data_IF_506101820274
#
_entry.id   IF_506101820274
#
_cell.length_a   1.000
_cell.length_b   1.000
_cell.length_c   1.000
_cell.angle_alpha   90.00
_cell.angle_beta   90.00
_cell.angle_gamma   90.00
#
_symmetry.space_group_name_H-M   'P 1'
#
loop_
_entity.id
_entity.type
_entity.pdbx_description
1 polymer ?
#
# COMPACT_ATOMS: atom_id res chain seq x y z
N UNK A 1 -10.49 5.22 -15.59
CA UNK A 1 -9.31 5.46 -15.30
C UNK A 1 -9.15 4.65 -14.00
N UNK A 2 -7.94 3.42 -13.59
CA UNK A 2 -7.97 3.11 -12.36
C UNK A 2 -6.99 4.07 -11.00
N UNK A 3 -7.33 4.32 -9.92
CA UNK A 3 -6.41 4.59 -9.22
C UNK A 3 -5.72 4.04 -8.10
N UNK A 4 -4.22 3.83 -8.25
CA UNK A 4 -3.60 3.05 -7.01
C UNK A 4 -3.14 4.18 -5.68
N UNK A 5 -3.38 4.32 -5.22
CA UNK A 5 -3.20 5.20 -3.54
C UNK A 5 -2.35 4.49 -2.49
N UNK A 6 -1.09 4.63 -2.84
CA UNK A 6 -0.24 4.72 -1.46
C UNK A 6 -0.31 5.39 -0.78
N UNK A 7 -0.26 4.91 0.33
CA UNK A 7 -0.16 5.46 2.41
C UNK A 7 1.11 5.35 2.24
N UNK A 8 1.87 6.69 2.60
CA UNK A 8 2.74 7.26 3.56
C UNK A 8 3.08 8.61 4.01
N UNK A 9 3.74 8.57 5.01
CA UNK A 9 4.06 10.35 5.33
C UNK A 9 5.18 10.79 4.19
N UNK A 10 5.20 12.22 4.04
CA UNK A 10 5.77 13.17 2.85
C UNK A 10 7.65 13.48 3.20
N UNK A 11 8.22 13.19 4.48
CA UNK A 11 9.31 13.52 4.83
C UNK A 11 10.29 12.73 4.55
N UNK A 12 11.44 12.58 3.64
CA UNK A 12 12.58 12.13 3.57
C UNK A 12 12.81 11.30 4.86
N UNK A 13 13.09 12.02 5.95
CA UNK A 13 13.04 10.69 7.17
C UNK A 13 12.22 9.59 7.10
N UNK A 14 10.86 9.61 6.57
CA UNK A 14 10.14 8.39 6.29
C UNK A 14 10.14 7.56 5.50
N UNK A 15 11.03 8.30 4.38
CA UNK A 15 10.90 7.57 3.05
C UNK A 15 11.01 5.64 2.88
N UNK A 16 12.04 5.02 4.21
CA UNK A 16 12.34 3.84 4.19
C UNK A 16 11.46 3.30 5.34
N UNK A 17 11.19 4.08 6.28
CA UNK A 17 9.87 3.06 6.96
C UNK A 17 8.53 2.46 6.66
N UNK A 18 8.30 1.81 7.65
CA UNK A 18 7.13 0.68 7.78
C UNK A 18 6.18 1.05 6.64
N UNK A 19 5.93 2.22 8.04
CA UNK A 19 4.85 3.13 7.35
C UNK A 19 4.57 3.45 5.63
N UNK A 20 5.72 3.69 5.14
CA UNK A 20 5.74 4.23 3.77
C UNK A 20 5.84 2.64 3.01
N UNK A 21 5.71 1.27 3.19
CA UNK A 21 5.80 0.50 2.45
C UNK A 21 4.59 0.57 0.97
N UNK A 22 3.35 1.32 1.23
CA UNK A 22 2.44 2.05 0.40
C UNK A 22 3.07 2.66 -0.73
N UNK A 23 4.16 4.05 -0.39
CA UNK A 23 4.46 4.42 -1.54
C UNK A 23 6.04 3.86 -2.26
N UNK A 24 6.49 3.19 -1.17
CA UNK A 24 7.47 2.19 -1.92
C UNK A 24 6.90 1.43 -3.31
N UNK A 25 5.54 0.60 -2.74
CA UNK A 25 5.13 0.07 -3.90
C UNK A 25 4.74 1.05 -5.14
N UNK A 26 4.35 2.08 -4.89
CA UNK A 26 3.82 3.06 -6.36
C UNK A 26 5.01 3.23 -6.70
N UNK A 27 6.00 3.49 -6.02
CA UNK A 27 7.12 4.10 -6.26
C UNK A 27 8.10 3.18 -7.90
N UNK A 28 7.88 1.72 -7.01
CA UNK A 28 8.65 0.29 -7.61
C UNK A 28 7.07 0.16 -9.42
N UNK A 29 6.28 0.13 -8.81
CA UNK A 29 4.91 0.12 -10.23
C UNK A 29 5.70 1.18 -11.27
N UNK A 30 6.00 2.74 -11.13
CA UNK A 30 5.84 4.36 -11.63
C UNK A 30 6.98 3.65 -12.51
N UNK A 31 7.97 3.23 -11.76
CA UNK A 31 9.34 3.05 -12.58
C UNK A 31 9.24 1.85 -13.43
N UNK A 32 8.55 0.71 -13.06
CA UNK A 32 8.52 -0.14 -14.28
C UNK A 32 7.65 0.03 -15.54
N UNK A 33 6.83 1.34 -15.10
CA UNK A 33 5.60 2.06 -16.12
C UNK A 33 6.48 3.12 -16.64
N UNK A 34 7.77 3.41 -16.46
CA UNK A 34 8.61 4.38 -17.17
C UNK A 34 8.18 5.95 -16.64
N UNK A 35 7.03 5.74 -15.64
CA UNK A 35 6.47 6.99 -15.36
C UNK A 35 7.03 7.88 -14.15
N UNK A 36 7.19 8.98 -14.05
CA UNK A 36 7.50 9.68 -13.21
C UNK A 36 6.34 10.86 -12.74
N UNK A 37 6.49 10.25 -10.64
CA UNK A 37 5.76 11.71 -9.91
C UNK A 37 5.99 13.06 -10.61
N UNK A 38 4.70 13.61 -10.88
CA UNK A 38 5.02 14.76 -10.88
C UNK A 38 3.89 15.79 -10.06
N UNK A 39 4.05 16.83 -9.28
CA UNK A 39 2.51 17.31 -8.56
C UNK A 39 1.51 17.74 -9.61
N UNK A 40 0.05 16.78 -9.10
CA UNK A 40 -0.70 17.05 -9.64
C UNK A 40 -2.08 17.16 -9.08
N UNK A 41 -1.83 17.97 -7.88
CA UNK A 41 -3.30 18.11 -6.70
C UNK A 41 -2.42 19.16 -5.92
N UNK A 42 -3.45 19.72 -4.91
CA UNK A 42 -2.74 20.88 -3.84
C UNK A 42 -1.93 19.57 -2.43
N UNK A 43 -2.12 18.07 -2.64
CA UNK A 43 -1.93 17.42 -1.58
C UNK A 43 -1.44 16.03 -2.13
N UNK A 44 -1.42 15.98 -3.42
CA UNK A 44 -0.95 15.05 -3.76
C UNK A 44 0.25 14.92 -5.14
N UNK A 45 1.47 14.18 -5.39
CA UNK A 45 1.66 13.85 -6.67
C UNK A 45 1.50 12.64 -6.90
N UNK A 46 0.95 12.79 -8.64
CA UNK A 46 0.60 11.36 -9.41
C UNK A 46 1.45 11.05 -10.54
N UNK A 47 1.58 10.30 -10.80
CA UNK A 47 2.15 9.71 -12.36
C UNK A 47 1.36 8.44 -12.73
N UNK A 48 0.88 9.38 -14.11
CA UNK A 48 -0.05 8.43 -15.03
C UNK A 48 0.76 7.41 -16.06
N UNK A 49 0.35 6.24 -16.04
CA UNK A 49 0.75 5.67 -17.55
C UNK A 49 -0.17 4.20 -17.54
N UNK A 50 0.35 3.43 -18.53
CA UNK A 50 -0.15 2.20 -18.50
C UNK A 50 0.12 0.95 -18.55
N UNK A 51 -0.95 0.04 -17.15
CA UNK A 51 -0.14 -1.46 -17.08
C UNK A 51 -1.00 -2.21 -17.52
N UNK A 52 -0.51 -2.88 -18.75
CA UNK A 52 -0.80 -3.84 -19.68
C UNK A 52 -1.64 -3.25 -20.67
N UNK A 53 -3.18 -3.35 -20.85
CA UNK A 53 -4.58 -2.60 -21.47
C UNK A 53 -5.17 -1.43 -20.84
N UNK A 54 -4.98 -1.21 -19.60
CA UNK A 54 -5.29 -0.42 -18.64
C UNK A 54 -4.95 0.74 -18.28
N UNK A 55 -5.41 1.70 -18.78
CA UNK A 55 -4.75 3.34 -17.73
C UNK A 55 -5.16 3.07 -16.21
N UNK A 56 -3.98 3.87 -15.88
CA UNK A 56 -3.63 3.92 -14.02
C UNK A 56 -3.40 5.33 -13.49
N UNK A 57 -3.59 5.48 -12.69
CA UNK A 57 -2.74 6.78 -11.84
C UNK A 57 -2.26 6.21 -11.00
N UNK A 58 -0.63 6.48 -10.20
CA UNK A 58 -0.47 6.19 -9.13
C UNK A 58 -0.35 7.35 -8.24
N UNK A 59 -0.61 7.76 -6.99
CA UNK A 59 -0.79 8.50 -6.58
C UNK A 59 -0.04 8.22 -5.18
N UNK A 60 0.43 9.72 -4.50
CA UNK A 60 1.23 10.16 -2.96
C UNK A 60 0.78 10.71 -2.54
N UNK A 61 0.64 10.98 -1.55
CA UNK A 61 -0.34 12.18 -1.08
C UNK A 61 0.84 12.97 -0.18
N UNK A 62 0.90 14.36 -0.24
CA UNK A 62 1.73 15.10 0.80
C UNK A 62 0.83 15.67 2.15
N UNK A 63 -0.09 14.71 2.40
CA UNK A 63 -0.47 14.87 3.75
C UNK A 63 -0.01 13.85 4.67
N UNK A 64 0.03 13.75 5.67
CA UNK A 64 0.41 12.84 6.91
C UNK A 64 -0.53 11.59 6.51
N UNK A 65 0.11 10.25 7.05
CA UNK A 65 -1.08 9.11 7.46
C UNK A 65 -2.33 9.64 7.46
N UNK A 66 -2.88 10.08 8.41
CA UNK A 66 -3.91 10.20 9.38
C UNK A 66 -4.51 11.36 8.73
N UNK A 67 -4.00 11.91 7.54
CA UNK A 67 -4.93 13.09 6.90
C UNK A 67 -5.45 12.62 5.44
N UNK A 68 -4.81 11.17 4.70
CA UNK A 68 -4.72 10.95 3.58
C UNK A 68 -6.22 11.29 2.80
N UNK A 69 -7.48 10.54 3.50
CA UNK A 69 -8.70 10.77 3.25
C UNK A 69 -8.86 12.13 2.79
N UNK A 70 -8.28 13.58 2.88
CA UNK A 70 -8.36 14.67 2.44
C UNK A 70 -8.49 14.61 1.02
N UNK A 71 -7.50 14.08 0.21
CA UNK A 71 -7.25 13.76 -1.11
C UNK A 71 -8.54 13.07 -1.90
N UNK A 72 -9.01 12.14 -1.59
CA UNK A 72 -10.04 11.61 -2.18
C UNK A 72 -11.15 12.09 -2.69
N UNK A 73 -11.65 12.84 -2.36
CA UNK A 73 -12.79 13.64 -3.00
C UNK A 73 -11.74 14.58 -4.27
N UNK A 74 -10.44 14.96 -4.53
CA UNK A 74 -10.42 15.43 -5.38
C UNK A 74 -9.57 14.00 -6.75
N UNK A 75 -8.99 13.10 -6.17
CA UNK A 75 -9.28 12.12 -7.13
C UNK A 75 -10.30 11.29 -7.60
N UNK A 76 -11.09 11.10 -6.74
CA UNK A 76 -12.38 11.00 -7.67
C UNK A 76 -13.27 11.57 -8.46
N UNK A 77 -13.17 12.62 -8.47
CA UNK A 77 -13.51 14.01 -9.19
C UNK A 77 -13.08 13.43 -10.53
N UNK A 78 -11.30 13.26 -10.39
CA UNK A 78 -10.40 13.66 -11.23
C UNK A 78 -10.07 12.36 -12.46
N UNK A 79 -10.43 10.76 -11.84
CA UNK A 79 -10.04 10.06 -12.15
C UNK A 79 -11.22 9.08 -12.21
N UNK A 80 -11.94 9.40 -11.38
CA UNK A 80 -13.52 8.38 -11.42
C UNK A 80 -13.28 7.39 -9.77
N UNK A 81 -14.40 6.48 -9.22
CA UNK A 81 -14.04 6.14 -8.38
C UNK A 81 -13.57 4.30 -7.87
N UNK A 82 -13.22 3.70 -9.05
CA UNK A 82 -11.99 2.59 -8.91
C UNK A 82 -10.27 3.10 -8.34
N UNK A 83 -10.52 2.69 -6.73
CA UNK A 83 -9.37 3.01 -6.37
C UNK A 83 -8.83 1.71 -5.39
N UNK A 84 -7.89 1.64 -5.55
CA UNK A 84 -7.19 0.71 -4.46
C UNK A 84 -5.95 1.40 -3.86
N UNK A 85 -6.03 1.37 -2.53
CA UNK A 85 -5.61 1.42 -1.38
C UNK A 85 -4.37 0.55 -1.06
N UNK A 86 -3.06 0.93 -0.73
CA UNK A 86 -1.85 0.26 -1.01
C UNK A 86 -1.52 0.61 0.82
N UNK A 87 -0.87 0.24 1.97
CA UNK A 87 -0.90 0.24 3.31
C UNK A 87 -0.40 -0.98 3.30
N UNK A 88 0.36 -0.72 4.90
CA UNK A 88 1.33 -1.52 5.92
C UNK A 88 0.12 -1.95 6.80
N UNK A 89 0.43 -3.30 7.04
CA UNK A 89 -0.49 -3.78 8.45
C UNK A 89 0.52 -5.04 9.35
N UNK A 90 0.67 -4.63 10.44
CA UNK A 90 1.39 -4.54 11.45
C UNK A 90 0.57 -6.27 11.81
N UNK A 91 -0.50 -6.47 11.76
CA UNK A 91 -1.29 -7.72 12.43
C UNK A 91 -1.07 -9.00 11.29
N UNK A 92 -0.13 -8.57 10.34
CA UNK A 92 0.48 -9.56 9.44
C UNK A 92 1.67 -9.61 9.78
N UNK A 93 2.64 -10.92 9.38
CA UNK A 93 3.57 -11.70 9.18
C UNK A 93 4.46 -10.48 8.11
N UNK A 94 5.69 -10.33 8.04
CA UNK A 94 6.53 -9.74 7.05
C UNK A 94 6.20 -10.69 5.95
N UNK A 95 6.58 -10.07 4.82
CA UNK A 95 6.97 -10.66 3.54
C UNK A 95 5.37 -11.35 3.14
N UNK A 96 4.08 -10.84 4.05
CA UNK A 96 2.67 -11.29 3.34
C UNK A 96 1.29 -10.13 3.00
N UNK A 97 0.91 -10.59 2.05
CA UNK A 97 0.01 -9.54 1.53
C UNK A 97 -1.65 -10.43 1.94
N UNK A 98 -2.58 -9.11 2.10
CA UNK A 98 -4.09 -9.11 2.61
C UNK A 98 -4.43 -8.15 1.18
N UNK A 99 -5.35 -8.59 0.25
CA UNK A 99 -6.41 -7.99 -0.49
C UNK A 99 -7.34 -8.45 0.31
N UNK A 100 -8.20 -6.88 -0.14
CA UNK A 100 -9.52 -6.97 0.37
C UNK A 100 -9.94 -6.22 -0.12
N UNK A 101 -11.50 -6.35 -0.60
CA UNK A 101 -12.59 -5.64 -1.53
C UNK A 101 -13.46 -4.36 -0.47
N UNK A 102 -13.65 -4.88 0.59
CA UNK A 102 -13.92 -4.19 1.71
C UNK A 102 -13.43 -4.45 3.49
N UNK A 103 -13.88 -3.88 4.29
CA UNK A 103 -13.83 -4.08 5.45
C UNK A 103 -13.07 -3.07 6.13
N UNK A 104 -12.83 -2.79 7.62
CA UNK A 104 -12.78 -2.30 8.52
C UNK A 104 -11.16 -1.42 8.38
N UNK A 105 -10.77 -0.69 9.06
CA UNK A 105 -9.21 0.25 9.22
C UNK A 105 -8.30 -0.81 9.95
N UNK A 106 -8.72 -1.40 10.53
CA UNK A 106 -7.94 -2.83 12.01
C UNK A 106 -7.09 -1.43 12.39
N UNK A 107 -6.98 0.06 12.53
CA UNK A 107 -6.53 0.27 13.17
C UNK A 107 -5.48 1.65 12.68
N UNK A 108 -5.71 1.52 11.44
CA UNK A 108 -4.87 2.18 10.51
C UNK A 108 -5.05 3.24 10.70
N UNK A 109 -4.46 4.15 10.73
CA UNK A 109 -5.05 5.68 10.65
C UNK A 109 -5.42 6.62 9.84
N UNK A 110 -4.61 5.61 8.67
CA UNK A 110 -4.75 6.63 7.01
C UNK A 110 -5.88 6.05 6.67
N UNK A 111 -6.14 4.51 7.03
CA UNK A 111 -7.63 3.94 6.05
C UNK A 111 -9.02 4.27 7.14
N UNK A 112 -8.45 4.65 8.29
CA UNK A 112 -9.97 5.81 9.19
C UNK A 112 -9.76 6.45 8.07
N UNK A 113 -9.02 7.98 8.07
CA UNK A 113 -9.02 9.14 7.29
C UNK A 113 -9.80 8.74 5.83
N UNK A 114 -9.41 7.90 5.12
CA UNK A 114 -10.03 7.10 3.81
C UNK A 114 -11.75 6.73 4.07
N UNK A 115 -12.21 5.65 5.25
CA UNK A 115 -13.08 5.79 5.25
C UNK A 115 -14.02 7.22 5.37
N UNK A 116 -13.75 7.66 6.24
CA UNK A 116 -14.23 9.42 6.62
C UNK A 116 -14.80 9.46 5.69
N UNK A 117 -13.74 10.37 4.69
CA UNK A 117 -13.41 10.91 3.28
C UNK A 117 -14.73 10.25 2.63
N UNK A 118 -15.28 8.52 2.52
CA UNK A 118 -15.85 8.10 1.61
C UNK A 118 -16.96 7.77 1.85
N UNK A 119 -16.79 7.62 3.62
CA UNK A 119 -18.65 7.59 4.60
C UNK A 119 -19.00 5.82 3.92
N UNK A 120 -17.34 5.45 3.95
CA UNK A 120 -17.88 4.19 3.55
C UNK A 120 -16.89 3.06 3.52
N UNK A 121 -16.87 1.46 4.31
CA UNK A 121 -15.86 0.88 3.88
C UNK A 121 -15.62 0.42 2.93
N UNK A 122 -16.28 0.12 1.70
CA UNK A 122 -16.37 -1.19 0.22
C UNK A 122 -15.52 0.25 -0.40
N UNK A 123 -14.19 -0.42 -0.56
CA UNK A 123 -13.11 -0.39 -1.62
C UNK A 123 -11.98 -1.16 -1.71
N UNK A 124 -11.14 -1.30 -2.41
CA UNK A 124 -10.10 -2.00 -2.70
C UNK A 124 -9.00 -1.53 -1.65
N UNK A 125 -8.63 -2.43 -1.09
CA UNK A 125 -7.45 -2.76 -0.47
C UNK A 125 -6.35 -3.69 -0.51
N UNK A 126 -4.91 -3.30 -0.46
CA UNK A 126 -3.85 -4.23 -0.72
C UNK A 126 -3.13 -4.00 1.15
N UNK A 127 -3.32 -4.97 1.39
CA UNK A 127 -2.38 -4.31 2.76
C UNK A 127 -1.25 -5.35 2.91
N UNK A 128 0.22 -5.25 3.42
CA UNK A 128 1.37 -5.44 3.11
C UNK A 128 1.92 -5.53 4.14
N UNK A 129 2.32 -7.11 4.65
CA UNK A 129 2.64 -7.26 6.50
C UNK A 129 3.88 -6.64 6.66
N UNK A 130 4.43 -5.93 7.81
CA UNK A 130 5.29 -5.54 8.06
C UNK A 130 5.56 -6.15 9.87
N UNK A 131 4.75 -7.05 10.05
CA UNK A 131 5.35 -7.44 11.40
C UNK A 131 4.49 -6.74 12.81
N UNK A 132 5.40 -6.99 13.89
CA UNK A 132 4.92 -6.18 15.11
C UNK A 132 3.59 -6.71 15.75
N UNK A 133 3.00 -6.71 15.01
CA UNK A 133 1.65 -8.13 15.87
C UNK A 133 0.81 -6.74 16.67
N UNK A 134 1.43 -5.26 16.95
CA UNK A 134 0.40 -4.72 17.87
C UNK A 134 0.85 -3.02 17.15
N UNK A 135 -0.17 -2.55 16.92
CA UNK A 135 -0.56 -1.15 16.28
C UNK A 135 0.63 -0.70 17.61
N UNK A 136 1.78 0.56 17.29
CA UNK A 136 2.80 1.25 17.20
C UNK A 136 3.00 1.95 16.97
N UNK A 137 2.86 3.14 16.79
CA UNK A 137 3.40 4.46 16.14
C UNK A 137 5.17 4.55 16.02
N UNK A 138 5.83 4.24 16.85
CA UNK A 138 7.27 4.05 16.82
C UNK A 138 8.02 2.64 16.19
N UNK A 139 7.28 1.82 16.16
CA UNK A 139 7.38 0.58 14.92
C UNK A 139 6.91 0.89 13.73
N UNK A 140 6.10 1.21 13.35
CA UNK A 140 5.89 1.95 11.98
C UNK A 140 6.42 3.31 11.26
N UNK A 141 7.06 3.91 12.15
CA UNK A 141 8.02 4.43 11.90
C UNK A 141 9.19 4.83 12.00
N UNK A 142 9.41 3.25 12.08
CA UNK A 142 10.70 2.39 12.22
C UNK A 142 11.28 1.94 10.90
N UNK A 143 12.82 2.25 10.73
CA UNK A 143 13.13 1.42 9.45
C UNK A 143 12.74 -0.02 8.90
N UNK A 144 12.88 -0.69 8.08
CA UNK A 144 13.09 -1.94 8.29
C UNK A 144 14.65 -2.33 8.31
N UNK A 145 15.21 -3.19 8.96
CA UNK A 145 16.52 -4.01 9.26
C UNK A 145 17.18 -4.45 7.79
N UNK A 146 18.28 -4.33 8.20
CA UNK A 146 19.09 -4.79 6.88
C UNK A 146 18.70 -6.01 6.38
N UNK A 147 18.08 -7.26 7.71
CA UNK A 147 17.92 -8.97 7.12
C UNK A 147 16.30 -8.62 6.71
N UNK A 148 15.55 -7.76 7.05
CA UNK A 148 14.24 -7.07 6.58
C UNK A 148 14.19 -6.79 4.81
N UNK A 149 14.98 -5.97 4.87
CA UNK A 149 14.98 -5.18 3.41
C UNK A 149 14.45 -6.82 1.85
N UNK A 150 15.38 -7.53 1.88
CA UNK A 150 15.08 -8.25 1.08
C UNK A 150 13.60 -9.16 0.70
N UNK A 151 13.12 -9.46 2.17
CA UNK A 151 11.61 -9.57 1.95
C UNK A 151 10.75 -8.79 1.60
N UNK A 152 11.23 -7.07 1.93
CA UNK A 152 9.93 -6.53 1.84
C UNK A 152 10.25 -5.98 0.08
N UNK A 153 11.79 -5.94 -0.60
CA UNK A 153 11.83 -5.69 -1.86
C UNK A 153 10.88 -7.09 -2.85
N UNK A 154 11.18 -8.09 -2.21
CA UNK A 154 10.34 -8.81 -2.93
C UNK A 154 9.01 -9.07 -2.79
N UNK A 155 8.02 -9.03 -1.31
CA UNK A 155 7.23 -8.64 -0.83
C UNK A 155 6.41 -7.45 -2.00
N UNK A 156 6.84 -6.35 -2.14
CA UNK A 156 6.69 -5.04 -3.18
C UNK A 156 6.57 -5.42 -4.49
N UNK A 157 7.53 -6.49 -5.06
CA UNK A 157 7.62 -6.72 -6.17
C UNK A 157 6.39 -7.70 -6.41
N UNK A 158 5.76 -8.59 -5.15
CA UNK A 158 4.30 -9.05 -5.27
C UNK A 158 3.45 -8.18 -5.47
N UNK A 159 3.24 -7.32 -4.57
CA UNK A 159 2.53 -6.43 -4.50
C UNK A 159 1.59 -5.66 -5.82
N UNK A 160 2.94 -4.99 -6.80
CA UNK A 160 2.85 -5.01 -7.83
C UNK A 160 2.61 -5.56 -9.14
N UNK A 161 2.44 -6.97 -8.97
CA UNK A 161 1.79 -8.23 -9.77
C UNK A 161 0.17 -8.60 -9.21
N UNK A 162 -0.09 -8.21 -7.91
CA UNK A 162 -1.25 -8.18 -7.27
C UNK A 162 -1.96 -6.89 -7.86
N UNK A 163 -1.36 -5.78 -7.89
CA UNK A 163 -2.25 -4.96 -8.83
C UNK A 163 -2.18 -4.74 -10.06
N UNK A 164 -1.61 -5.28 -10.87
CA UNK A 164 -1.76 -5.95 -12.04
C UNK A 164 -2.93 -6.86 -12.30
N UNK A 165 -2.88 -7.82 -11.57
CA UNK A 165 -4.22 -8.67 -11.60
C UNK A 165 -5.70 -7.98 -11.16
N UNK A 166 -5.80 -7.41 -9.98
CA UNK A 166 -6.40 -6.63 -9.66
C UNK A 166 -7.11 -5.76 -11.19
N UNK A 167 -6.12 -5.19 -12.18
CA UNK A 167 -6.94 -4.49 -13.17
C UNK A 167 -6.95 -5.56 -14.29
N UNK A 168 -6.41 -6.52 -14.06
CA UNK A 168 -6.86 -7.35 -15.71
C UNK A 168 -7.70 -8.27 -15.06
N UNK A 169 -8.01 -9.17 -14.12
CA UNK A 169 -8.54 -9.83 -13.64
C UNK A 169 -10.00 -9.54 -12.79
N UNK A 170 -10.05 -8.50 -11.71
CA UNK A 170 -11.08 -7.66 -11.20
C UNK A 170 -10.72 -8.38 -9.51
N UNK A 171 -10.94 -7.61 -8.66
CA UNK A 171 -10.98 -7.91 -7.26
C UNK A 171 -10.95 -9.34 -7.01
N UNK A 172 -12.14 -10.25 -7.18
CA UNK A 172 -12.42 -11.21 -6.49
C UNK A 172 -11.24 -12.03 -6.85
N UNK A 173 -11.20 -12.65 -8.47
CA UNK A 173 -9.91 -12.87 -8.63
C UNK A 173 -8.22 -12.86 -7.80
N UNK A 174 -8.31 -11.31 -7.91
CA UNK A 174 -6.92 -10.91 -7.64
C UNK A 174 -6.77 -12.01 -5.90
N UNK A 175 -8.03 -11.46 -4.90
CA UNK A 175 -7.82 -11.78 -3.76
C UNK A 175 -7.96 -13.49 -3.95
N UNK A 176 -8.43 -14.42 -4.28
CA UNK A 176 -8.03 -15.73 -4.63
C UNK A 176 -6.38 -16.09 -4.65
N UNK A 177 -6.31 -15.07 -5.66
CA UNK A 177 -4.60 -15.77 -6.28
C UNK A 177 -3.54 -14.89 -5.50
N UNK A 178 -3.24 -13.90 -4.37
CA UNK A 178 -2.48 -13.61 -3.56
C UNK A 178 -2.97 -12.76 -2.46
N UNK A 179 -3.55 -13.50 -2.14
CA UNK A 179 -3.79 -13.69 -0.70
C UNK A 179 -3.38 -15.38 -0.09
N UNK A 180 -2.79 -15.99 -0.88
CA UNK A 180 -2.12 -16.94 -0.28
C UNK A 180 -0.43 -16.67 0.62
N UNK A 181 -0.41 -17.59 1.81
CA UNK A 181 0.89 -17.15 2.14
C UNK A 181 1.94 -17.66 0.61
N UNK A 182 2.98 -16.71 0.83
CA UNK A 182 3.96 -17.18 0.04
C UNK A 182 4.21 -18.21 0.45
N UNK A 183 5.37 -19.60 -0.18
CA UNK A 183 5.75 -20.43 -0.10
C UNK A 183 6.47 -20.38 1.23
N UNK A 184 6.44 -21.20 2.26
CA UNK A 184 7.66 -21.39 3.33
C UNK A 184 8.90 -21.39 2.93
N UNK A 185 9.82 -20.64 2.34
CA UNK A 185 11.45 -20.48 2.15
C UNK A 185 11.81 -19.70 3.26
N UNK A 186 12.40 -20.15 4.30
CA UNK A 186 13.07 -19.90 5.50
C UNK A 186 12.73 -18.29 6.08
N UNK A 187 11.62 -18.11 7.03
CA UNK A 187 11.92 -17.21 7.82
C UNK A 187 12.85 -17.13 8.64
N UNK A 188 14.02 -16.14 9.06
CA UNK A 188 14.79 -16.52 9.80
C UNK A 188 13.92 -16.29 11.14
N UNK A 189 14.32 -16.91 12.42
CA UNK A 189 13.67 -17.26 13.97
C UNK A 189 13.93 -16.37 14.25
N UNK A 190 12.49 -15.48 14.55
CA UNK A 190 12.52 -14.16 15.19
C UNK A 190 13.05 -14.67 16.63
N UNK A 191 13.67 -13.25 17.24
CA UNK A 191 14.98 -13.60 18.66
C UNK A 191 13.84 -13.90 19.96
N UNK A 192 14.73 -15.03 20.26
CA UNK A 192 14.45 -16.37 20.97
C UNK A 192 14.07 -15.21 22.40
N UNK A 193 12.73 -15.53 23.02
CA UNK A 193 12.57 -14.81 24.68
C UNK A 193 13.66 -15.62 25.27
N UNK A 194 14.79 -14.73 26.18
CA UNK A 194 15.34 -15.36 26.79
C UNK A 194 14.51 -14.88 28.06
N UNK A 195 14.23 -15.52 28.83
CA UNK A 195 13.81 -16.22 30.49
C UNK A 195 13.96 -15.41 31.34
#
# INVERSE_FOLDING_TARGET
MKIVLGIGNPDEKYAETRHNVGWMTVDLLSQKLGGKFRKAGFEFWAAEGRLGRHEVVLVKTWTYVNETGRTVPELRKRWGDEMMVVCDDVNLPLGSLRIRKDGSSGGHNGLKSIEAALGQREYPRLRIGVGGGRPDPAYVLGRFTKGEKPVVEETIGYACDAIRSWMDDGIEKCMTKFNRKPPAEDAPAGPEKKA
#
